data_IF_779011604612
#
_entry.id   IF_779011604612
#
_cell.length_a   1.000
_cell.length_b   1.000
_cell.length_c   1.000
_cell.angle_alpha   90.00
_cell.angle_beta   90.00
_cell.angle_gamma   90.00
#
_symmetry.space_group_name_H-M   'P 1'
#
loop_
_entity.id
_entity.type
_entity.pdbx_description
1 polymer ?
#
# COMPACT_ATOMS: atom_id res chain seq x y z
N UNK A 1 16.35 83.68 -8.49
CA UNK A 1 15.24 83.77 -8.47
C UNK A 1 14.41 83.48 -7.56
N UNK A 2 14.00 84.25 -6.20
CA UNK A 2 12.97 84.18 -5.40
C UNK A 2 12.81 82.67 -5.01
N UNK A 3 13.01 82.79 -3.40
CA UNK A 3 12.36 83.18 -1.99
C UNK A 3 11.28 82.29 -1.74
N UNK A 4 11.23 81.45 -0.83
CA UNK A 4 10.83 81.37 0.33
C UNK A 4 9.43 81.48 0.78
N UNK A 5 8.96 80.77 2.05
CA UNK A 5 7.40 80.64 3.01
C UNK A 5 6.52 79.74 3.47
N UNK A 6 6.75 78.63 3.94
CA UNK A 6 6.35 78.67 5.23
C UNK A 6 4.52 78.37 4.97
N UNK A 7 3.60 77.29 5.27
CA UNK A 7 3.64 77.81 7.15
C UNK A 7 2.45 76.28 7.40
N UNK A 8 2.29 76.04 8.85
CA UNK A 8 1.18 75.51 9.40
C UNK A 8 0.09 74.56 8.83
N UNK A 9 -0.60 73.74 9.89
CA UNK A 9 -0.81 73.35 11.40
C UNK A 9 -1.29 72.34 11.92
N UNK A 10 -0.76 72.19 13.31
CA UNK A 10 -1.64 71.13 14.12
C UNK A 10 -2.74 71.30 14.18
N UNK A 11 -3.13 70.28 15.06
CA UNK A 11 -4.93 70.32 15.72
C UNK A 11 -4.78 69.57 16.41
N UNK A 12 -5.37 69.49 18.02
CA UNK A 12 -4.96 68.95 18.83
C UNK A 12 -6.44 67.97 19.10
N UNK A 13 -7.04 66.77 19.67
CA UNK A 13 -6.99 65.98 20.69
C UNK A 13 -8.56 66.13 21.07
N UNK A 14 -9.45 65.46 21.46
CA UNK A 14 -10.87 65.32 22.37
C UNK A 14 -11.74 64.47 22.53
N UNK A 15 -11.55 63.74 23.57
CA UNK A 15 -12.71 62.40 24.17
C UNK A 15 -13.79 63.10 24.36
N UNK A 16 -14.98 62.66 24.86
CA UNK A 16 -15.92 60.88 25.48
C UNK A 16 -16.97 61.30 25.19
N UNK A 17 -17.86 59.83 24.76
CA UNK A 17 -19.39 59.79 25.26
C UNK A 17 -19.73 58.62 24.88
N UNK A 18 -20.65 57.87 25.30
CA UNK A 18 -21.23 57.21 26.24
C UNK A 18 -23.19 57.23 25.05
N UNK A 19 -23.17 56.13 24.74
CA UNK A 19 -23.07 54.81 24.71
C UNK A 19 -25.38 54.78 24.19
N UNK A 20 -25.10 53.04 23.23
CA UNK A 20 -26.46 52.68 22.87
C UNK A 20 -26.78 51.07 22.56
N UNK A 21 -27.31 50.43 23.25
CA UNK A 21 -27.57 49.06 22.82
C UNK A 21 -28.14 48.51 21.96
N UNK A 22 -27.76 47.56 21.47
CA UNK A 22 -28.83 46.69 20.96
C UNK A 22 -28.27 45.54 19.62
N UNK A 23 -28.59 44.19 19.65
CA UNK A 23 -28.85 43.05 18.92
C UNK A 23 -28.02 42.17 18.41
N UNK A 24 -28.33 40.72 18.59
CA UNK A 24 -28.05 39.95 17.96
C UNK A 24 -26.91 39.57 16.72
N UNK A 25 -26.48 38.97 16.63
CA UNK A 25 -26.38 38.16 15.85
C UNK A 25 -25.62 36.81 15.96
N UNK A 26 -25.52 35.23 15.62
CA UNK A 26 -24.77 34.53 16.81
C UNK A 26 -23.54 34.46 15.71
N UNK A 27 -22.62 33.03 16.23
CA UNK A 27 -21.82 32.94 15.64
C UNK A 27 -22.22 31.13 15.75
N UNK A 28 -21.61 30.92 14.81
CA UNK A 28 -21.56 29.68 14.42
C UNK A 28 -20.95 28.30 14.66
N UNK A 29 -21.24 27.37 15.05
CA UNK A 29 -20.81 26.33 15.91
C UNK A 29 -19.35 25.65 15.10
N UNK A 30 -17.81 25.95 16.00
CA UNK A 30 -16.65 25.57 15.65
C UNK A 30 -17.47 23.83 15.88
N UNK A 31 -17.32 23.34 14.48
CA UNK A 31 -17.55 21.86 14.11
C UNK A 31 -15.80 21.35 13.98
N UNK A 32 -15.13 21.13 15.15
CA UNK A 32 -14.16 20.43 15.18
C UNK A 32 -14.31 19.08 14.67
N UNK A 33 -13.55 18.91 13.07
CA UNK A 33 -13.47 17.94 12.60
C UNK A 33 -13.11 16.61 13.29
N UNK A 34 -13.67 15.91 14.24
CA UNK A 34 -12.89 14.49 14.65
C UNK A 34 -12.66 13.63 13.64
N UNK A 35 -11.28 13.55 12.88
CA UNK A 35 -10.73 12.61 12.25
C UNK A 35 -10.71 11.45 12.80
N UNK A 36 -11.83 10.47 11.93
CA UNK A 36 -11.79 9.35 12.59
C UNK A 36 -10.35 8.35 12.81
N UNK A 37 -10.38 8.27 13.66
CA UNK A 37 -8.97 7.41 13.83
C UNK A 37 -9.65 5.59 13.50
N UNK A 38 -9.13 5.18 12.21
CA UNK A 38 -9.45 4.04 11.99
C UNK A 38 -8.89 2.93 13.02
N UNK A 39 -9.71 2.27 13.72
CA UNK A 39 -9.19 1.24 14.12
C UNK A 39 -7.74 0.97 14.79
N UNK A 40 -7.36 0.82 15.41
CA UNK A 40 -5.99 0.90 15.90
C UNK A 40 -6.14 -0.40 15.61
N UNK A 41 -5.17 -0.60 14.33
CA UNK A 41 -4.20 -2.11 14.85
C UNK A 41 -3.69 -2.35 15.99
N UNK A 42 -3.87 -3.35 16.67
CA UNK A 42 -3.40 -3.96 17.36
C UNK A 42 -2.07 -3.94 17.71
N UNK A 43 -1.23 -3.99 16.51
CA UNK A 43 0.39 -3.23 16.46
C UNK A 43 0.44 -2.55 15.35
N UNK A 44 1.83 -1.80 15.19
CA UNK A 44 2.01 -1.33 13.83
C UNK A 44 2.49 -2.22 13.21
N UNK A 45 2.38 -2.56 11.77
CA UNK A 45 2.38 -2.29 10.56
C UNK A 45 4.11 -2.75 10.83
N UNK A 46 4.98 -4.07 9.87
CA UNK A 46 6.09 -4.58 9.79
C UNK A 46 6.30 -4.70 8.22
N UNK A 47 7.21 -5.21 8.29
CA UNK A 47 7.60 -5.15 6.92
C UNK A 47 7.61 -7.20 6.53
N UNK A 48 7.09 -7.67 6.03
CA UNK A 48 6.43 -9.11 5.32
C UNK A 48 5.09 -8.74 5.99
N UNK A 49 4.73 -8.50 6.44
CA UNK A 49 2.87 -8.18 6.84
C UNK A 49 2.44 -8.20 5.20
N UNK A 50 1.24 -9.57 5.36
CA UNK A 50 0.54 -9.37 3.78
C UNK A 50 -0.42 -8.09 3.90
N UNK A 51 -1.09 -7.75 2.97
CA UNK A 51 -2.28 -7.28 2.68
C UNK A 51 -3.08 -8.00 1.78
N UNK A 52 -4.24 -8.57 2.31
CA UNK A 52 -4.60 -9.48 1.15
C UNK A 52 -6.19 -8.66 0.94
N UNK A 53 -6.51 -8.60 -0.36
CA UNK A 53 -7.77 -7.74 -0.67
C UNK A 53 -8.79 -8.77 -1.06
N UNK A 54 -10.45 -8.50 -0.99
CA UNK A 54 -11.22 -8.76 -1.57
C UNK A 54 -11.84 -7.47 -2.29
N UNK A 55 -12.35 -7.70 -3.53
CA UNK A 55 -13.40 -7.34 -4.42
C UNK A 55 -12.11 -5.90 -4.78
N UNK A 56 -12.69 -5.08 -6.07
CA UNK A 56 -11.56 -4.18 -6.98
C UNK A 56 -12.87 -3.40 -7.36
N UNK A 57 -13.82 -2.17 -6.72
CA UNK A 57 -14.75 -1.40 -7.05
C UNK A 57 -13.87 -0.03 -7.74
N UNK A 58 -13.09 -0.66 -8.48
CA UNK A 58 -12.62 0.51 -9.55
C UNK A 58 -12.98 0.72 -11.04
N UNK A 59 -14.20 1.38 -11.54
CA UNK A 59 -14.31 1.41 -12.99
C UNK A 59 -14.24 0.15 -14.03
N UNK A 60 -13.31 -0.12 -15.09
CA UNK A 60 -13.82 -1.16 -15.76
C UNK A 60 -12.98 -1.82 -15.35
N UNK A 61 -12.58 -2.79 -14.26
CA UNK A 61 -11.91 -4.04 -14.14
C UNK A 61 -12.88 -4.43 -12.66
N UNK A 62 -13.92 -4.06 -12.81
CA UNK A 62 -15.14 -5.35 -12.19
C UNK A 62 -14.82 -6.42 -12.85
N UNK A 63 -14.49 -7.17 -14.30
CA UNK A 63 -14.46 -7.89 -14.77
C UNK A 63 -12.84 -9.13 -14.56
N UNK A 64 -12.40 -8.29 -14.46
CA UNK A 64 -10.51 -8.79 -13.36
C UNK A 64 -10.94 -9.47 -12.49
N UNK A 65 -11.15 -8.31 -11.58
CA UNK A 65 -11.65 -8.71 -10.26
C UNK A 65 -12.37 -10.05 -9.96
N UNK A 66 -13.61 -10.04 -10.66
CA UNK A 66 -14.31 -11.17 -11.04
C UNK A 66 -14.14 -12.48 -11.57
N UNK A 67 -13.24 -12.14 -12.55
CA UNK A 67 -12.41 -13.80 -13.36
C UNK A 67 -10.96 -13.85 -12.01
N UNK A 68 -10.81 -13.56 -11.74
CA UNK A 68 -9.73 -13.98 -10.44
C UNK A 68 -10.78 -14.54 -9.38
N UNK A 69 -11.55 -13.70 -8.64
CA UNK A 69 -12.65 -14.87 -7.73
C UNK A 69 -13.49 -15.91 -8.30
N UNK A 70 -13.58 -15.82 -9.44
CA UNK A 70 -14.92 -17.28 -10.00
C UNK A 70 -13.09 -17.77 -10.31
N UNK A 71 -12.25 -17.96 -11.03
CA UNK A 71 -10.64 -18.62 -11.12
C UNK A 71 -10.69 -19.62 -9.87
N UNK A 72 -10.54 -19.01 -9.13
CA UNK A 72 -9.74 -19.27 -7.75
C UNK A 72 -10.99 -20.45 -6.78
N UNK A 73 -12.42 -19.74 -6.77
CA UNK A 73 -13.16 -19.97 -6.21
C UNK A 73 -13.32 -19.15 -4.58
N UNK A 74 -12.31 -18.06 -4.60
CA UNK A 74 -11.81 -17.15 -3.42
C UNK A 74 -12.57 -15.84 -3.11
N UNK A 75 -12.58 -15.67 -2.21
CA UNK A 75 -12.90 -13.71 -2.34
C UNK A 75 -11.69 -12.72 -2.40
N UNK A 76 -10.83 -13.88 -2.64
CA UNK A 76 -9.33 -13.06 -2.91
C UNK A 76 -8.78 -12.50 -3.77
N UNK A 77 -8.32 -11.34 -4.00
CA UNK A 77 -8.54 -10.77 -5.85
C UNK A 77 -7.16 -10.37 -5.77
N UNK A 78 -6.44 -9.62 -4.71
CA UNK A 78 -5.61 -9.05 -4.62
C UNK A 78 -4.61 -9.22 -3.46
N UNK A 79 -3.21 -9.14 -3.72
CA UNK A 79 -2.06 -9.46 -2.30
C UNK A 79 -0.82 -8.31 -2.52
N UNK A 80 -0.25 -7.95 -1.65
CA UNK A 80 0.77 -6.74 -1.60
C UNK A 80 1.27 -6.82 -0.08
N UNK A 81 2.46 -6.61 -0.42
CA UNK A 81 3.50 -6.96 1.17
C UNK A 81 3.80 -5.51 1.77
N UNK A 82 3.66 -5.51 2.65
CA UNK A 82 3.99 -4.37 3.61
C UNK A 82 5.62 -4.26 3.65
N UNK A 83 6.05 -2.69 3.39
CA UNK A 83 7.21 -2.52 3.35
C UNK A 83 7.24 -1.13 4.50
N UNK A 84 8.52 -1.62 5.34
CA UNK A 84 8.52 -0.37 6.72
C UNK A 84 9.96 0.42 5.66
N UNK A 85 10.04 1.38 5.83
CA UNK A 85 11.02 2.64 5.73
C UNK A 85 11.76 1.92 4.80
N UNK A 86 11.68 1.72 2.95
CA UNK A 86 12.54 1.00 2.21
C UNK A 86 13.82 1.53 2.05
N UNK A 87 14.95 0.91 2.67
CA UNK A 87 16.10 1.22 2.06
C UNK A 87 16.75 0.69 0.80
N UNK A 88 16.46 -0.11 0.12
CA UNK A 88 16.30 -0.43 -0.68
C UNK A 88 15.98 0.10 -2.42
N UNK A 89 15.42 0.90 -1.60
CA UNK A 89 14.87 1.99 -3.16
C UNK A 89 15.71 2.71 -3.72
N UNK A 90 16.22 3.69 -5.24
CA UNK A 90 17.09 4.65 -5.70
C UNK A 90 17.24 5.58 -4.34
N UNK A 91 16.45 6.14 -4.15
CA UNK A 91 16.41 6.95 -2.39
C UNK A 91 15.56 6.51 -1.41
N UNK A 92 16.33 6.25 -0.73
CA UNK A 92 15.83 5.43 0.81
C UNK A 92 14.36 5.97 1.12
N UNK A 93 13.12 5.66 1.09
CA UNK A 93 12.12 6.42 1.76
C UNK A 93 11.93 6.36 2.85
N UNK A 94 10.99 7.31 3.96
CA UNK A 94 10.62 6.85 5.11
C UNK A 94 8.96 6.75 5.17
N UNK A 95 8.76 5.88 5.98
CA UNK A 95 7.21 5.20 6.25
C UNK A 95 6.52 4.11 5.96
N UNK A 96 5.41 3.97 5.53
CA UNK A 96 5.14 1.98 5.60
C UNK A 96 4.33 2.95 4.12
N UNK A 97 5.11 1.64 3.26
CA UNK A 97 4.87 1.21 1.46
C UNK A 97 3.93 0.26 1.31
N UNK A 98 3.33 0.27 0.42
CA UNK A 98 2.85 -1.81 0.05
C UNK A 98 3.47 -1.86 -1.57
N UNK A 99 4.29 -2.95 -1.41
CA UNK A 99 4.88 -3.70 -2.42
C UNK A 99 4.19 -4.29 -3.14
N UNK A 100 3.49 -4.50 -4.62
CA UNK A 100 2.22 -4.56 -5.29
C UNK A 100 3.01 -5.03 -6.72
N UNK A 101 2.31 -5.65 -7.22
CA UNK A 101 2.30 -5.70 -9.11
C UNK A 101 0.95 -5.36 -8.92
N UNK A 102 0.62 -3.92 -9.54
CA UNK A 102 -0.89 -3.41 -10.25
C UNK A 102 -1.02 -2.46 -11.07
N UNK A 103 -1.95 -1.34 -10.96
CA UNK A 103 -2.20 -0.36 -11.32
C UNK A 103 -2.38 0.84 -9.93
N UNK A 104 -1.64 2.16 -9.83
CA UNK A 104 -1.51 2.96 -8.73
C UNK A 104 -2.31 4.19 -9.87
N UNK A 105 -3.12 5.34 -9.33
CA UNK A 105 -3.41 6.10 -9.65
C UNK A 105 -2.13 7.63 -8.81
N UNK A 106 -1.00 7.25 -8.25
CA UNK A 106 -0.45 7.69 -8.22
C UNK A 106 0.88 7.39 -8.62
N UNK A 107 2.00 7.82 -8.76
CA UNK A 107 3.61 7.45 -9.33
C UNK A 107 4.04 6.61 -8.55
N UNK A 108 5.05 5.60 -8.56
CA UNK A 108 6.20 5.03 -7.73
C UNK A 108 6.82 5.96 -7.12
N UNK A 109 6.75 6.13 -5.45
CA UNK A 109 7.46 6.80 -4.91
C UNK A 109 9.16 6.59 -5.15
N UNK A 110 9.88 5.65 -5.65
CA UNK A 110 11.25 4.75 -6.15
C UNK A 110 12.01 6.03 -7.13
N UNK A 111 11.02 6.20 -8.30
CA UNK A 111 10.97 6.76 -9.48
C UNK A 111 10.27 7.86 -10.20
N UNK A 112 9.12 8.18 -9.04
CA UNK A 112 8.27 9.06 -9.52
C UNK A 112 7.64 8.98 -10.59
N UNK A 113 7.43 7.56 -11.42
CA UNK A 113 7.02 7.52 -12.62
C UNK A 113 5.74 6.94 -12.30
N UNK A 114 4.51 6.70 -13.57
CA UNK A 114 3.15 6.03 -13.26
C UNK A 114 3.41 4.74 -13.94
N UNK A 115 3.31 3.35 -13.04
CA UNK A 115 3.31 2.10 -13.37
C UNK A 115 2.25 1.40 -13.60
N UNK A 116 2.28 0.41 -14.11
CA UNK A 116 1.25 -1.10 -14.28
C UNK A 116 2.22 -1.92 -14.55
N UNK A 117 2.55 -2.51 -12.94
CA UNK A 117 2.74 -3.75 -13.22
C UNK A 117 3.40 -2.88 -11.20
N UNK A 118 4.94 -4.13 -10.69
CA UNK A 118 5.88 -3.94 -10.11
C UNK A 118 6.36 -2.50 -9.41
N UNK A 119 5.43 -2.11 -8.19
CA UNK A 119 5.46 -0.93 -7.28
C UNK A 119 5.35 -0.63 -6.47
N UNK A 120 5.71 0.44 -5.56
CA UNK A 120 5.28 0.94 -4.21
C UNK A 120 4.60 1.97 -4.04
N UNK A 121 3.86 1.77 -3.16
CA UNK A 121 2.69 2.42 -3.10
C UNK A 121 2.46 3.11 -1.11
N UNK A 122 2.40 4.49 -1.36
CA UNK A 122 1.99 4.96 0.12
C UNK A 122 0.96 3.90 0.53
N UNK A 123 1.06 3.55 2.29
CA UNK A 123 0.26 2.25 2.86
C UNK A 123 -1.43 3.09 3.15
N UNK A 124 -1.36 4.58 3.65
CA UNK A 124 -2.35 5.23 3.87
C UNK A 124 -3.25 5.64 2.37
N UNK A 125 -2.81 5.93 1.30
CA UNK A 125 -3.11 5.91 0.14
C UNK A 125 -3.44 4.51 -0.65
N UNK A 126 -3.16 3.75 0.00
CA UNK A 126 -3.58 1.98 -0.53
C UNK A 126 -4.95 1.96 0.43
N UNK A 127 -4.83 1.98 1.14
CA UNK A 127 -6.05 1.85 2.46
C UNK A 127 -7.22 2.62 1.64
N UNK A 128 -7.07 4.00 1.68
CA UNK A 128 -7.89 5.35 1.67
C UNK A 128 -8.82 5.36 0.03
N UNK A 129 -7.92 4.49 -1.19
CA UNK A 129 -8.36 4.42 -2.61
C UNK A 129 -9.04 2.88 -2.78
N UNK A 130 -8.34 2.27 -1.69
CA UNK A 130 -9.00 0.58 -2.32
C UNK A 130 -10.72 0.58 -2.24
N UNK A 131 -11.03 0.05 -3.57
CA UNK A 131 -12.60 0.21 -3.18
C UNK A 131 -13.22 -1.14 -3.33
N UNK A 132 -12.90 -1.93 -2.04
CA UNK A 132 -12.95 -2.89 -1.09
C UNK A 132 -12.83 -3.37 -0.02
N UNK A 133 -12.64 -4.59 0.00
CA UNK A 133 -12.19 -4.78 1.86
C UNK A 133 -10.75 -5.54 1.73
N UNK A 134 -9.82 -5.04 2.91
CA UNK A 134 -8.35 -4.93 3.16
C UNK A 134 -8.51 -5.54 4.27
N UNK A 135 -7.52 -6.77 4.32
CA UNK A 135 -7.05 -7.83 5.58
C UNK A 135 -5.77 -7.83 5.35
N UNK A 136 -5.42 -7.66 6.80
CA UNK A 136 -3.85 -7.34 7.27
C UNK A 136 -3.89 -8.97 7.48
N UNK A 137 -2.51 -9.30 7.37
CA UNK A 137 -2.24 -10.36 8.40
C UNK A 137 -0.52 -10.46 8.22
N UNK A 138 -0.18 -10.91 9.85
CA UNK A 138 1.20 -10.97 10.36
C UNK A 138 1.63 -12.02 9.70
N UNK A 139 3.03 -11.67 9.67
CA UNK A 139 3.59 -12.82 9.77
C UNK A 139 4.75 -12.81 10.99
N UNK A 140 4.70 -14.15 12.06
CA UNK A 140 5.55 -14.35 12.99
C UNK A 140 6.21 -15.16 13.17
N UNK A 141 7.55 -14.63 13.60
CA UNK A 141 8.61 -15.88 14.05
C UNK A 141 9.30 -16.42 15.30
N UNK A 142 9.69 -17.17 15.45
CA UNK A 142 9.85 -17.38 17.25
C UNK A 142 11.11 -16.77 17.85
N UNK A 143 11.73 -15.61 17.45
CA UNK A 143 12.24 -14.42 17.64
C UNK A 143 12.64 -13.31 16.42
N UNK A 144 12.61 -12.25 17.12
CA UNK A 144 13.04 -11.14 16.38
C UNK A 144 14.98 -11.18 15.40
N UNK A 145 15.52 -12.09 15.85
CA UNK A 145 16.79 -12.50 15.33
C UNK A 145 16.50 -13.09 14.08
N UNK A 146 15.25 -13.89 14.34
CA UNK A 146 14.90 -14.84 12.68
C UNK A 146 14.31 -13.63 11.67
N UNK A 147 13.48 -12.93 12.52
CA UNK A 147 12.99 -12.10 11.40
C UNK A 147 13.70 -11.01 11.09
N UNK A 148 14.91 -10.45 11.47
CA UNK A 148 15.95 -9.82 10.98
C UNK A 148 16.50 -10.01 10.10
N UNK A 149 16.88 -11.45 10.52
CA UNK A 149 17.70 -12.48 9.31
C UNK A 149 17.13 -12.48 8.20
N UNK A 150 15.84 -12.61 7.82
CA UNK A 150 15.16 -12.94 6.88
C UNK A 150 14.34 -11.29 6.33
N UNK A 151 13.85 -10.84 6.96
CA UNK A 151 13.97 -9.52 6.66
C UNK A 151 14.85 -8.31 6.75
N UNK A 152 16.18 -8.76 5.62
CA UNK A 152 17.53 -7.97 5.93
C UNK A 152 17.13 -6.88 4.81
N UNK A 153 17.77 -5.58 5.08
CA UNK A 153 18.32 -4.78 3.52
C UNK A 153 18.75 -5.35 2.59
N UNK A 154 20.13 -6.33 2.71
CA UNK A 154 20.43 -6.38 1.49
C UNK A 154 20.01 -7.77 0.59
N UNK A 155 19.11 -8.51 1.38
CA UNK A 155 18.14 -9.36 0.46
C UNK A 155 17.08 -8.74 -0.27
N UNK A 156 16.75 -7.97 0.33
CA UNK A 156 15.14 -6.97 -0.02
C UNK A 156 15.77 -5.78 -1.30
N UNK A 157 17.06 -5.68 -1.10
CA UNK A 157 17.93 -4.82 -2.08
C UNK A 157 17.91 -5.79 -3.96
N UNK A 158 18.48 -6.80 -3.43
CA UNK A 158 18.57 -7.86 -4.56
C UNK A 158 17.00 -8.23 -5.29
N UNK A 159 16.47 -8.76 -4.26
CA UNK A 159 14.70 -8.91 -5.00
C UNK A 159 14.26 -7.42 -5.27
N UNK A 160 14.88 -6.81 -5.02
CA UNK A 160 14.21 -5.19 -5.54
C UNK A 160 14.83 -5.00 -6.91
N UNK A 161 16.43 -5.16 -7.09
CA UNK A 161 16.94 -4.92 -8.64
C UNK A 161 16.30 -6.12 -9.64
N UNK A 162 15.41 -6.90 -9.24
CA UNK A 162 15.23 -8.24 -10.24
C UNK A 162 13.50 -7.59 -10.34
N UNK A 163 13.04 -7.31 -9.44
CA UNK A 163 11.36 -6.98 -9.84
C UNK A 163 11.81 -5.06 -9.92
N UNK A 164 12.15 -4.16 -9.76
CA UNK A 164 12.43 -3.09 -10.52
C UNK A 164 11.42 -2.84 -12.07
N UNK A 165 10.56 -2.33 -11.97
CA UNK A 165 9.99 -2.21 -13.26
C UNK A 165 9.87 -2.81 -14.09
N UNK A 166 8.79 -4.39 -13.45
CA UNK A 166 8.50 -5.15 -13.95
C UNK A 166 7.11 -4.90 -14.47
N UNK A 167 6.84 -5.20 -15.50
CA UNK A 167 4.93 -4.78 -15.98
C UNK A 167 4.37 -5.42 -15.46
N UNK A 168 3.55 -5.61 -15.50
CA UNK A 168 2.20 -6.38 -14.82
C UNK A 168 1.70 -7.82 -15.86
N UNK A 169 1.88 -8.64 -15.18
CA UNK A 169 1.56 -9.63 -16.53
C UNK A 169 0.31 -9.87 -16.55
N UNK A 170 -0.47 -9.29 -17.39
CA UNK A 170 -1.86 -9.87 -18.20
C UNK A 170 -1.66 -10.92 -18.89
N UNK A 171 -0.70 -11.05 -19.42
CA UNK A 171 -0.81 -12.30 -19.72
C UNK A 171 -0.94 -13.84 -18.73
N UNK A 172 -1.22 -13.61 -17.69
CA UNK A 172 -1.54 -14.84 -16.72
C UNK A 172 -2.94 -15.34 -16.83
N UNK A 173 -3.42 -14.37 -17.50
CA UNK A 173 -4.96 -14.87 -18.22
C UNK A 173 -5.07 -15.68 -19.21
N UNK A 174 -4.31 -15.27 -20.47
CA UNK A 174 -3.87 -16.27 -21.43
C UNK A 174 -3.30 -17.55 -21.04
N UNK A 175 -3.50 -17.90 -19.40
CA UNK A 175 -2.71 -19.22 -19.15
C UNK A 175 -3.33 -19.50 -17.40
N UNK A 176 -4.11 -18.88 -16.91
CA UNK A 176 -5.31 -19.77 -16.88
C UNK A 176 -5.65 -20.70 -18.28
N UNK A 177 -5.91 -20.64 -19.59
CA UNK A 177 -6.12 -20.56 -20.36
C UNK A 177 -5.50 -22.40 -20.64
N UNK A 178 -6.39 -23.18 -20.51
CA UNK A 178 -6.09 -24.99 -20.67
C UNK A 178 -6.20 -25.44 -19.11
N UNK A 179 -6.51 -24.52 -18.07
CA UNK A 179 -6.69 -25.34 -16.76
C UNK A 179 -5.99 -25.75 -15.99
N UNK A 180 -5.40 -27.04 -16.14
CA UNK A 180 -4.12 -28.14 -15.54
C UNK A 180 -3.30 -28.68 -16.50
N UNK A 181 -2.50 -28.18 -17.20
CA UNK A 181 -1.53 -28.68 -17.92
C UNK A 181 -0.06 -27.89 -17.86
N UNK A 182 0.66 -27.93 -16.42
CA UNK A 182 1.99 -27.10 -16.36
C UNK A 182 2.39 -25.74 -17.19
N UNK A 183 2.39 -25.25 -16.48
CA UNK A 183 3.65 -23.91 -17.14
C UNK A 183 5.15 -24.59 -17.52
N UNK A 184 5.35 -24.13 -18.95
CA UNK A 184 6.21 -24.50 -19.25
C UNK A 184 7.54 -24.28 -18.94
N UNK A 185 7.49 -22.66 -18.32
CA UNK A 185 8.39 -22.01 -17.83
C UNK A 185 8.15 -21.54 -16.88
N UNK A 186 7.94 -21.96 -16.01
CA UNK A 186 7.68 -21.92 -14.15
C UNK A 186 8.72 -20.98 -13.50
N UNK A 187 8.46 -20.09 -12.80
CA UNK A 187 9.70 -18.99 -12.33
C UNK A 187 9.53 -17.63 -12.48
N UNK A 188 8.96 -16.98 -13.51
CA UNK A 188 9.14 -16.39 -14.53
C UNK A 188 9.75 -14.93 -13.73
N UNK A 189 10.09 -13.94 -13.89
CA UNK A 189 10.80 -13.00 -13.94
C UNK A 189 10.65 -11.24 -14.21
N UNK A 190 10.41 -11.88 -15.90
CA UNK A 190 10.40 -10.97 -16.69
C UNK A 190 8.93 -9.66 -16.36
N UNK A 191 7.87 -10.27 -15.97
CA UNK A 191 6.79 -9.63 -15.66
C UNK A 191 6.48 -10.40 -14.07
N UNK A 192 5.66 -9.72 -13.77
CA UNK A 192 4.72 -9.93 -12.09
C UNK A 192 3.18 -9.94 -11.96
N UNK A 193 2.42 -10.80 -11.83
CA UNK A 193 1.23 -10.62 -11.22
C UNK A 193 1.40 -10.23 -8.96
N UNK A 194 0.19 -9.84 -8.54
CA UNK A 194 0.28 -9.79 -7.34
C UNK A 194 0.92 -10.70 -6.79
N UNK A 195 0.35 -11.90 -6.38
CA UNK A 195 0.56 -13.01 -5.89
C UNK A 195 1.99 -13.74 -6.42
N UNK A 196 2.21 -13.60 -7.95
CA UNK A 196 3.54 -14.06 -8.19
C UNK A 196 5.19 -13.47 -7.36
N UNK A 197 4.64 -11.45 -7.82
CA UNK A 197 5.46 -11.40 -6.48
C UNK A 197 5.85 -11.60 -5.38
N UNK A 198 4.89 -11.33 -4.74
CA UNK A 198 4.95 -12.26 -3.44
C UNK A 198 5.00 -13.55 -3.13
N UNK A 199 4.95 -14.47 -4.47
CA UNK A 199 5.58 -15.86 -4.21
C UNK A 199 7.20 -16.01 -4.40
N UNK A 200 7.22 -15.19 -5.44
CA UNK A 200 9.12 -14.30 -5.84
C UNK A 200 9.77 -14.21 -4.85
N UNK A 201 9.18 -12.92 -3.70
CA UNK A 201 9.75 -12.36 -2.66
C UNK A 201 9.85 -13.19 -1.40
N UNK A 202 8.72 -13.89 -1.38
CA UNK A 202 9.18 -14.87 -0.23
C UNK A 202 9.58 -16.44 -0.43
N UNK A 203 9.99 -17.02 -1.50
CA UNK A 203 10.69 -17.58 -1.91
C UNK A 203 12.39 -17.19 -2.14
N UNK A 204 12.54 -16.11 -2.25
CA UNK A 204 13.99 -15.24 -2.40
C UNK A 204 14.41 -15.00 -0.80
N UNK A 205 13.18 -14.50 0.38
CA UNK A 205 13.18 -14.95 1.47
C UNK A 205 13.45 -16.02 2.00
N UNK A 206 13.56 -16.90 1.26
CA UNK A 206 13.33 -18.28 1.96
C UNK A 206 12.62 -19.08 2.76
N UNK A 207 11.51 -18.46 2.61
CA UNK A 207 9.80 -18.39 3.68
C UNK A 207 9.10 -19.13 2.91
N UNK A 208 9.57 -19.31 1.91
CA UNK A 208 8.89 -20.79 0.61
C UNK A 208 9.76 -21.48 -0.01
N UNK A 209 9.49 -22.99 -0.01
CA UNK A 209 10.18 -23.42 -0.46
C UNK A 209 10.53 -23.59 -1.95
N UNK A 210 11.96 -23.41 -2.82
CA UNK A 210 12.95 -23.14 -3.73
C UNK A 210 11.86 -23.56 -5.12
N UNK A 211 11.14 -24.82 -4.96
CA UNK A 211 10.47 -25.09 -6.30
C UNK A 211 9.23 -25.11 -6.10
N UNK A 212 8.87 -24.00 -5.40
CA UNK A 212 6.80 -23.53 -5.41
C UNK A 212 7.32 -22.43 -7.32
N UNK A 213 6.30 -23.06 -7.89
CA UNK A 213 5.86 -21.83 -9.32
C UNK A 213 5.15 -20.56 -8.65
N UNK A 214 6.02 -19.63 -8.65
CA UNK A 214 5.51 -18.51 -8.20
C UNK A 214 4.26 -18.50 -8.75
N UNK A 215 4.73 -18.21 -10.71
CA UNK A 215 4.20 -17.55 -12.04
C UNK A 215 2.55 -17.76 -11.94
N UNK A 216 1.91 -18.58 -11.10
CA UNK A 216 0.85 -19.28 -10.73
C UNK A 216 -0.01 -19.37 -9.59
N UNK A 217 0.68 -18.94 -8.54
CA UNK A 217 0.24 -19.21 -7.25
C UNK A 217 -0.70 -17.66 -7.35
N UNK A 218 -1.84 -17.77 -6.63
CA UNK A 218 -3.38 -16.89 -6.62
C UNK A 218 -3.10 -16.07 -5.23
N UNK A 219 -3.98 -15.25 -5.17
CA UNK A 219 -3.85 -13.97 -3.81
C UNK A 219 -4.24 -15.19 -2.45
N UNK A 220 -5.52 -16.09 -3.10
CA UNK A 220 -5.64 -17.06 -2.10
C UNK A 220 -4.28 -18.37 -1.36
N UNK A 221 -3.86 -18.21 -2.31
CA UNK A 221 -2.45 -19.26 -1.53
C UNK A 221 -1.69 -18.50 -0.60
N UNK A 222 -2.07 -17.56 -0.34
CA UNK A 222 -1.66 -16.50 1.29
C UNK A 222 -2.71 -16.70 1.79
N UNK A 223 -3.84 -16.72 1.81
CA UNK A 223 -5.12 -16.62 2.59
C UNK A 223 -5.62 -17.89 3.46
N UNK A 224 -5.92 -18.00 4.70
CA UNK A 224 -6.58 -18.93 5.64
C UNK A 224 -7.52 -19.91 4.57
N UNK A 225 -7.88 -19.80 3.54
CA UNK A 225 -8.79 -20.57 2.31
C UNK A 225 -7.47 -21.82 2.05
N UNK A 226 -6.10 -21.29 2.08
CA UNK A 226 -5.36 -22.88 1.44
C UNK A 226 -4.96 -23.42 2.51
N UNK A 227 -5.15 -24.13 3.35
CA UNK A 227 -5.26 -25.29 4.17
C UNK A 227 -3.99 -25.98 4.08
N UNK A 228 -3.46 -25.76 3.11
CA UNK A 228 -2.19 -26.36 3.12
C UNK A 228 -1.05 -25.81 2.91
N UNK A 229 -0.77 -24.37 3.03
CA UNK A 229 0.13 -23.00 2.98
C UNK A 229 1.25 -23.31 4.13
N UNK A 230 2.37 -23.49 4.32
CA UNK A 230 3.35 -23.66 5.29
C UNK A 230 4.23 -22.79 4.56
N UNK A 231 5.23 -22.22 5.95
CA UNK A 231 6.48 -21.48 5.66
C UNK A 231 7.33 -22.10 5.95
N UNK A 232 8.61 -21.64 5.75
CA UNK A 232 9.69 -22.37 6.21
C UNK A 232 10.35 -21.90 7.52
N UNK A 233 11.32 -22.27 8.17
CA UNK A 233 11.88 -21.23 9.40
C UNK A 233 10.71 -20.92 10.40
N UNK A 234 9.79 -21.80 10.95
CA UNK A 234 8.54 -22.23 11.46
C UNK A 234 8.22 -20.93 11.71
N UNK A 235 8.24 -19.85 10.27
CA UNK A 235 7.30 -18.74 10.35
C UNK A 235 5.74 -19.05 10.10
N UNK A 236 4.76 -18.39 10.70
CA UNK A 236 3.99 -18.69 10.50
C UNK A 236 2.97 -17.44 9.88
N UNK A 237 1.92 -17.08 9.44
CA UNK A 237 0.95 -16.01 9.43
C UNK A 237 -0.29 -16.17 10.13
N UNK A 238 -0.34 -14.92 10.55
CA UNK A 238 -2.19 -14.58 11.22
C UNK A 238 -3.16 -14.59 10.70
N UNK A 239 -4.32 -15.15 11.20
CA UNK A 239 -5.42 -15.48 10.14
C UNK A 239 -5.44 -13.80 9.58
N UNK A 240 -6.85 -13.64 9.03
CA UNK A 240 -6.84 -12.07 7.96
C UNK A 240 -7.93 -11.34 9.60
N UNK A 241 -7.23 -10.33 9.24
CA UNK A 241 -7.48 -9.09 10.43
C UNK A 241 -8.52 -8.01 9.19
N UNK A 242 -9.37 -8.05 9.58
CA UNK A 242 -10.58 -6.88 8.39
C UNK A 242 -10.03 -5.64 8.87
N UNK A 243 -9.55 -4.39 8.21
CA UNK A 243 -8.99 -3.65 8.60
C UNK A 243 -9.91 -2.24 7.86
N UNK A 244 -10.09 -2.74 6.39
CA UNK A 244 -11.35 -1.86 5.64
C UNK A 244 -12.58 -2.95 5.61
#
# INVERSE_FOLDING_TARGET
MYKTGESGESGESGESGESGESGESGESRESGETGEMIPLMTHPLKTGDLLICDDLQYGSWGVFSWFIKFMTKSDFSHVGMIVVDPEFTITPLKGTFVWTSGISDVPDPDDNTKKFGVQLIPYDHFVQTYGGKIYSRRILFDSDDEYNRIFNNDTLKEIHRVVYDKPYDMVITDWIEAYCKKDRHPQKTSRFFCSALIGYIYTKLTLLDTTIDWSILYPNYFSTENKTFAMLHNATLTKEHEIL
#
